data_IF_902181711004
#
_entry.id   IF_902181711004
#
_cell.length_a   1.000
_cell.length_b   1.000
_cell.length_c   1.000
_cell.angle_alpha   90.00
_cell.angle_beta   90.00
_cell.angle_gamma   90.00
#
_symmetry.space_group_name_H-M   'P 1'
#
loop_
_entity.id
_entity.type
_entity.pdbx_description
1 polymer ?
#
# COMPACT_ATOMS: atom_id res chain seq x y z
N UNK A 1 27.28 -27.57 10.98
CA UNK A 1 26.39 -27.58 11.25
C UNK A 1 25.39 -26.90 12.02
N UNK A 2 25.91 -27.15 13.47
CA UNK A 2 25.07 -25.90 14.84
C UNK A 2 25.46 -24.68 14.41
N UNK A 3 26.90 -23.88 14.05
CA UNK A 3 26.65 -22.63 13.42
C UNK A 3 25.92 -22.05 12.51
N UNK A 4 25.49 -22.12 11.93
CA UNK A 4 24.47 -21.97 10.56
C UNK A 4 23.10 -21.48 11.34
N UNK A 5 22.78 -22.66 11.43
CA UNK A 5 21.26 -22.44 12.19
C UNK A 5 20.94 -21.53 13.34
N UNK A 6 22.05 -21.24 14.37
CA UNK A 6 22.25 -20.11 15.24
C UNK A 6 22.35 -18.91 14.84
N UNK A 7 22.29 -18.63 13.33
CA UNK A 7 22.64 -17.22 13.11
C UNK A 7 21.07 -16.60 12.70
N UNK A 8 20.35 -17.53 12.51
CA UNK A 8 19.04 -17.45 11.97
C UNK A 8 17.68 -17.39 13.38
N UNK A 9 18.24 -17.96 13.76
CA UNK A 9 17.88 -16.98 15.90
C UNK A 9 18.61 -16.25 16.45
N UNK A 10 19.32 -15.84 16.10
CA UNK A 10 19.50 -14.01 16.07
C UNK A 10 18.95 -13.00 15.86
N UNK A 11 18.24 -12.12 16.58
CA UNK A 11 17.54 -10.88 17.04
C UNK A 11 18.09 -9.84 16.43
N UNK A 12 19.11 -10.04 15.88
CA UNK A 12 20.20 -9.15 14.92
C UNK A 12 19.48 -9.28 13.44
N UNK A 13 19.28 -8.23 12.59
CA UNK A 13 19.06 -8.43 11.42
C UNK A 13 20.39 -7.95 10.64
N UNK A 14 20.95 -7.49 11.11
CA UNK A 14 22.60 -6.98 10.14
C UNK A 14 23.37 -8.40 10.32
N UNK A 15 23.19 -9.45 11.55
CA UNK A 15 23.87 -10.65 11.76
C UNK A 15 23.15 -11.62 10.65
N UNK A 16 22.03 -11.59 10.38
CA UNK A 16 21.06 -12.39 9.91
C UNK A 16 21.98 -12.20 8.71
N UNK A 17 22.24 -10.75 8.19
CA UNK A 17 22.57 -10.78 6.61
C UNK A 17 24.15 -10.62 6.40
N UNK A 18 24.73 -11.11 7.69
CA UNK A 18 26.31 -11.11 7.59
C UNK A 18 27.00 -9.67 7.67
N UNK A 19 25.86 -8.43 7.52
CA UNK A 19 26.45 -6.95 7.84
C UNK A 19 27.09 -6.21 9.08
N UNK A 20 26.67 -5.17 8.95
CA UNK A 20 26.91 -4.41 10.72
C UNK A 20 26.21 -2.99 10.27
N UNK A 21 26.16 -2.60 11.60
CA UNK A 21 25.18 -1.08 11.56
C UNK A 21 25.90 0.41 10.63
N UNK A 22 27.45 -0.16 9.91
CA UNK A 22 27.67 0.77 9.06
C UNK A 22 27.53 0.43 7.33
N UNK A 23 26.54 -0.89 7.86
CA UNK A 23 26.86 -1.01 6.18
C UNK A 23 25.70 -0.37 5.28
N UNK A 24 26.27 0.32 3.97
CA UNK A 24 25.25 1.12 3.20
C UNK A 24 24.37 -0.01 2.57
N UNK A 25 23.65 1.11 1.87
CA UNK A 25 22.51 0.40 0.86
C UNK A 25 23.01 -0.91 0.20
N UNK A 26 23.89 -0.59 -0.89
CA UNK A 26 25.04 -2.04 -1.37
C UNK A 26 25.38 -2.72 -1.08
N UNK A 27 25.85 -2.40 0.13
CA UNK A 27 26.54 -4.00 0.91
C UNK A 27 25.43 -4.68 1.29
N UNK A 28 24.35 -4.03 1.64
CA UNK A 28 22.92 -4.81 1.83
C UNK A 28 22.15 -5.47 1.48
N UNK A 29 22.28 -4.98 0.47
CA UNK A 29 21.42 -5.58 -0.84
C UNK A 29 22.66 -7.00 -1.79
N UNK A 30 23.96 -6.19 -1.48
CA UNK A 30 24.66 -7.53 -2.11
C UNK A 30 24.89 -8.85 -1.42
N UNK A 31 24.65 -8.69 0.35
CA UNK A 31 24.58 -9.39 1.34
C UNK A 31 23.02 -10.49 1.38
N UNK A 32 22.33 -9.35 0.57
CA UNK A 32 21.18 -9.88 0.77
C UNK A 32 20.98 -11.28 -0.71
N UNK A 33 21.30 -10.93 -1.60
CA UNK A 33 21.08 -11.76 -2.58
C UNK A 33 22.37 -12.79 -2.69
N UNK A 34 23.54 -12.71 -1.74
CA UNK A 34 24.46 -13.75 -1.31
C UNK A 34 23.46 -14.83 -0.19
N UNK A 35 22.85 -14.55 0.31
CA UNK A 35 22.35 -15.41 1.26
C UNK A 35 20.76 -15.77 0.79
N UNK A 36 19.92 -15.03 -0.25
CA UNK A 36 19.01 -15.66 -0.96
C UNK A 36 19.53 -16.80 -1.93
N UNK A 37 21.06 -16.98 -2.20
CA UNK A 37 21.41 -18.24 -3.10
C UNK A 37 21.86 -19.17 -2.15
N UNK A 38 22.52 -18.59 -1.22
CA UNK A 38 22.55 -19.79 0.07
C UNK A 38 21.88 -20.63 0.67
N UNK A 39 20.59 -19.94 0.87
CA UNK A 39 19.28 -20.30 1.39
C UNK A 39 17.42 -20.13 0.26
N UNK A 40 17.80 -20.84 -1.08
CA UNK A 40 16.65 -20.80 -1.61
C UNK A 40 15.56 -20.63 -0.99
N UNK A 41 14.18 -20.13 -1.72
CA UNK A 41 13.32 -20.31 -0.83
C UNK A 41 12.25 -21.50 -1.21
N UNK A 42 12.75 -22.51 -2.05
CA UNK A 42 12.04 -23.53 -2.33
C UNK A 42 12.78 -24.60 -1.83
N UNK A 43 14.08 -24.54 -1.10
CA UNK A 43 14.51 -25.67 -0.31
C UNK A 43 14.64 -25.16 1.65
N UNK A 44 14.91 -23.88 1.22
CA UNK A 44 14.78 -23.22 2.93
C UNK A 44 13.92 -21.94 2.96
N UNK A 45 12.15 -22.27 2.84
CA UNK A 45 11.49 -21.42 3.29
C UNK A 45 11.34 -20.74 4.19
N UNK A 46 11.96 -21.70 5.83
CA UNK A 46 11.59 -20.66 7.00
C UNK A 46 13.23 -19.68 6.71
N UNK A 47 14.16 -20.06 6.38
CA UNK A 47 15.46 -18.74 6.57
C UNK A 47 15.26 -17.86 5.20
N UNK A 48 14.72 -18.30 4.49
CA UNK A 48 14.54 -17.24 3.47
C UNK A 48 13.13 -16.26 4.46
N UNK A 49 12.46 -16.83 4.98
CA UNK A 49 11.50 -15.65 5.22
C UNK A 49 12.31 -14.92 6.21
N UNK A 50 13.50 -15.20 6.74
CA UNK A 50 13.84 -14.32 8.25
C UNK A 50 15.13 -13.21 7.82
N UNK A 51 15.89 -13.82 6.34
CA UNK A 51 16.63 -13.37 5.41
C UNK A 51 15.82 -12.07 4.73
N UNK A 52 14.63 -12.11 3.68
CA UNK A 52 13.58 -11.33 3.61
C UNK A 52 13.64 -10.23 4.66
N UNK A 53 12.79 -10.50 5.64
CA UNK A 53 12.59 -9.44 6.52
C UNK A 53 13.48 -8.58 7.09
N UNK A 54 14.94 -9.60 7.30
CA UNK A 54 15.80 -8.46 7.60
C UNK A 54 16.66 -7.60 6.39
N UNK A 55 16.28 -8.14 4.96
CA UNK A 55 16.70 -7.20 4.15
C UNK A 55 15.72 -5.61 3.97
N UNK A 56 14.09 -5.92 4.03
CA UNK A 56 13.20 -5.37 3.79
C UNK A 56 13.16 -4.41 4.90
N UNK A 57 13.30 -4.92 6.78
CA UNK A 57 13.51 -3.65 7.39
C UNK A 57 15.19 -3.07 6.93
N UNK A 58 16.10 -3.43 6.35
CA UNK A 58 17.56 -3.02 6.47
C UNK A 58 17.58 -1.98 5.21
N UNK A 59 16.50 -2.62 4.11
CA UNK A 59 16.97 -1.56 2.93
C UNK A 59 16.10 -0.51 3.00
N UNK A 60 15.37 0.17 3.59
CA UNK A 60 14.25 1.14 3.99
C UNK A 60 15.20 1.84 5.35
N UNK A 61 15.31 2.90 4.72
CA UNK A 61 16.13 4.40 6.20
C UNK A 61 15.11 4.22 7.00
N UNK A 62 14.08 4.45 7.46
CA UNK A 62 12.90 4.94 7.70
C UNK A 62 12.78 3.56 9.12
N UNK A 63 12.37 1.98 8.14
CA UNK A 63 12.48 1.15 9.00
C UNK A 63 13.78 0.95 9.64
N UNK A 64 14.72 0.99 9.11
CA UNK A 64 16.23 0.79 9.57
C UNK A 64 16.60 1.93 10.99
N UNK A 65 15.95 3.17 10.59
CA UNK A 65 16.57 4.08 11.44
C UNK A 65 15.62 3.85 13.25
N UNK A 66 14.37 3.54 12.55
CA UNK A 66 13.44 2.35 14.18
C UNK A 66 13.91 1.40 14.50
N UNK A 67 14.72 0.54 14.09
CA UNK A 67 15.38 -0.70 14.02
C UNK A 67 16.68 -0.76 15.30
N UNK A 68 17.05 0.69 14.53
CA UNK A 68 18.79 0.90 15.19
C UNK A 68 18.54 1.52 16.66
N UNK A 69 17.29 2.36 16.65
CA UNK A 69 16.93 3.29 17.74
C UNK A 69 16.79 1.83 18.96
N UNK A 70 16.24 1.00 18.34
CA UNK A 70 15.53 0.02 19.97
C UNK A 70 16.34 -0.36 20.22
N UNK A 71 17.88 -1.01 19.21
CA UNK A 71 19.06 -1.64 19.98
C UNK A 71 20.15 -0.53 20.35
N UNK A 72 19.81 0.50 20.29
CA UNK A 72 20.84 1.75 20.67
C UNK A 72 20.59 2.70 22.15
N UNK A 73 19.18 2.73 22.81
CA UNK A 73 18.74 3.24 23.46
C UNK A 73 18.18 1.83 24.56
N UNK A 74 18.70 0.78 24.74
CA UNK A 74 18.30 -0.02 25.67
C UNK A 74 16.47 -0.59 25.31
N UNK A 75 15.90 0.17 24.63
CA UNK A 75 14.53 0.17 23.83
C UNK A 75 13.71 1.14 24.94
N UNK A 76 14.08 1.98 25.57
CA UNK A 76 13.79 3.49 26.51
C UNK A 76 12.95 4.51 25.27
N UNK A 77 14.03 4.78 24.04
CA UNK A 77 12.73 5.61 23.17
C UNK A 77 11.95 4.76 22.68
N UNK A 78 11.91 3.54 22.24
CA UNK A 78 11.35 2.54 21.35
C UNK A 78 9.92 2.30 22.52
N UNK A 79 10.02 2.67 23.95
CA UNK A 79 8.74 2.42 24.61
C UNK A 79 8.23 3.61 24.20
N UNK A 80 8.59 4.85 24.23
CA UNK A 80 7.96 6.11 23.77
C UNK A 80 7.41 6.31 22.61
N UNK A 81 8.13 5.34 21.35
CA UNK A 81 7.84 5.23 20.40
C UNK A 81 6.42 4.26 20.01
N UNK A 82 6.39 3.27 20.57
CA UNK A 82 5.26 2.27 20.74
C UNK A 82 3.95 3.12 21.54
N UNK A 83 4.28 3.66 22.57
CA UNK A 83 3.13 4.20 23.06
C UNK A 83 2.41 5.38 22.35
N UNK A 84 3.19 5.89 21.61
CA UNK A 84 2.97 7.61 20.98
C UNK A 84 2.03 6.38 19.81
N UNK A 85 2.27 5.66 18.77
CA UNK A 85 1.65 5.17 18.08
C UNK A 85 0.23 4.73 18.48
N UNK A 86 0.17 4.34 19.87
CA UNK A 86 -1.16 3.59 20.27
C UNK A 86 -1.57 4.89 20.81
N UNK A 87 -1.16 5.80 20.74
CA UNK A 87 -1.62 6.98 21.12
C UNK A 87 -2.15 7.63 19.78
N UNK A 88 -1.50 8.01 18.65
CA UNK A 88 -1.74 7.98 17.29
C UNK A 88 -3.40 7.24 16.81
N UNK A 89 -3.25 5.98 16.86
CA UNK A 89 -4.08 4.84 16.79
C UNK A 89 -5.44 5.23 17.22
N UNK A 90 -5.37 5.80 18.65
CA UNK A 90 -6.94 5.79 19.32
C UNK A 90 -7.20 7.31 19.09
N UNK A 91 -6.57 8.45 18.43
CA UNK A 91 -6.82 9.97 18.09
C UNK A 91 -6.55 10.67 19.51
N UNK A 92 -5.20 9.93 20.56
CA UNK A 92 -4.81 10.99 21.27
C UNK A 92 -3.25 12.17 20.81
N UNK A 93 -3.39 12.84 20.23
CA UNK A 93 -2.70 13.51 18.90
C UNK A 93 -1.51 14.29 20.26
N UNK A 94 -1.99 14.19 21.16
CA UNK A 94 -1.01 15.74 21.99
C UNK A 94 -0.32 14.71 23.10
N UNK A 95 -0.87 13.65 23.57
CA UNK A 95 -0.30 12.60 24.19
C UNK A 95 0.69 12.11 23.17
N UNK A 96 0.17 11.30 21.91
CA UNK A 96 1.57 11.35 20.62
C UNK A 96 2.53 12.29 20.67
N UNK A 97 2.10 13.33 20.67
CA UNK A 97 3.27 14.28 20.35
C UNK A 97 4.40 14.89 21.42
N UNK A 98 3.66 14.29 22.54
CA UNK A 98 4.69 14.88 23.89
C UNK A 98 5.55 13.48 23.82
N UNK A 99 5.45 11.98 23.90
CA UNK A 99 5.84 10.96 24.06
C UNK A 99 7.12 10.82 22.64
N UNK A 100 6.78 11.67 21.18
CA UNK A 100 7.95 12.06 20.28
C UNK A 100 8.70 12.69 20.76
N UNK A 101 8.11 13.73 21.49
CA UNK A 101 9.22 14.67 21.96
C UNK A 101 10.59 14.38 22.94
N UNK A 102 9.63 13.27 24.24
CA UNK A 102 10.56 12.61 25.12
C UNK A 102 11.37 11.62 24.28
N UNK A 103 11.63 10.83 22.90
CA UNK A 103 11.55 10.24 21.87
C UNK A 103 12.76 11.05 21.16
N UNK A 104 12.73 12.18 20.81
CA UNK A 104 13.35 13.07 19.85
C UNK A 104 14.32 13.99 21.00
N UNK A 105 14.06 13.86 22.26
CA UNK A 105 15.23 14.42 23.65
C UNK A 105 16.39 13.26 23.65
N UNK A 106 16.10 11.84 22.82
CA UNK A 106 17.00 10.93 22.31
C UNK A 106 18.05 11.20 21.14
N UNK A 107 17.39 11.32 20.32
CA UNK A 107 17.84 10.98 19.06
C UNK A 107 16.74 11.57 17.79
N UNK A 108 17.36 13.34 18.49
CA UNK A 108 16.65 14.37 17.58
C UNK A 108 16.96 14.07 16.27
N UNK A 109 17.76 13.58 15.31
CA UNK A 109 17.69 12.94 13.92
C UNK A 109 17.50 11.86 13.88
N UNK A 110 16.68 11.19 14.28
CA UNK A 110 16.19 9.85 13.75
C UNK A 110 15.40 9.87 13.01
N UNK A 111 15.02 9.25 11.64
CA UNK A 111 14.31 9.60 10.61
C UNK A 111 13.14 9.01 11.00
N UNK A 112 12.90 7.98 11.88
CA UNK A 112 11.66 7.29 12.33
C UNK A 112 10.97 8.21 13.10
N UNK A 113 11.60 8.61 14.00
CA UNK A 113 11.03 9.50 14.93
C UNK A 113 10.29 10.93 13.90
N UNK A 114 11.12 11.16 13.44
CA UNK A 114 10.86 12.65 12.54
C UNK A 114 9.34 12.26 11.56
N UNK A 115 9.71 10.94 11.10
CA UNK A 115 8.20 10.42 10.34
C UNK A 115 6.91 10.25 10.80
N UNK A 116 6.94 9.96 12.13
CA UNK A 116 5.88 10.04 12.87
C UNK A 116 5.43 11.64 13.71
N UNK A 117 7.06 12.42 13.85
CA UNK A 117 6.65 14.00 14.04
C UNK A 117 5.55 14.45 13.00
N UNK A 118 5.76 14.21 11.55
CA UNK A 118 5.40 14.63 10.17
C UNK A 118 3.97 14.24 9.96
N UNK A 119 3.81 12.90 10.71
CA UNK A 119 2.39 12.26 10.29
C UNK A 119 1.36 12.47 11.97
N UNK A 120 2.12 13.21 12.87
CA UNK A 120 0.98 14.11 13.70
C UNK A 120 0.76 15.11 13.49
N UNK A 121 2.16 16.03 13.28
CA UNK A 121 1.53 17.06 12.51
C UNK A 121 0.81 17.34 10.90
N UNK A 122 0.25 16.44 10.13
CA UNK A 122 -0.56 16.61 9.47
C UNK A 122 -2.16 16.33 10.46
N UNK A 123 -2.32 15.19 11.09
CA UNK A 123 -3.28 15.25 12.12
C UNK A 123 -3.92 16.18 12.98
N UNK A 124 -2.54 17.28 13.56
CA UNK A 124 -3.05 18.58 13.93
C UNK A 124 -3.42 19.70 12.62
N UNK A 125 -3.26 19.46 11.65
CA UNK A 125 -3.74 20.42 10.40
C UNK A 125 -2.57 21.21 10.32
N UNK A 126 -1.01 20.73 11.36
CA UNK A 126 0.33 21.90 11.03
C UNK A 126 0.64 21.64 9.82
N UNK A 127 0.42 21.87 8.27
CA UNK A 127 1.44 21.92 7.30
C UNK A 127 2.70 22.64 7.76
N UNK A 128 2.68 24.04 8.60
CA UNK A 128 3.89 24.33 8.50
C UNK A 128 5.26 23.89 9.04
N UNK A 129 4.83 22.97 10.43
CA UNK A 129 5.44 22.18 11.06
C UNK A 129 5.85 21.07 10.57
N UNK A 130 4.28 20.35 9.16
CA UNK A 130 5.44 18.97 8.75
C UNK A 130 6.70 19.47 7.69
N UNK A 131 6.11 20.42 7.14
CA UNK A 131 7.13 21.39 6.23
C UNK A 131 8.62 21.33 6.90
N UNK A 132 8.91 22.06 7.71
CA UNK A 132 9.68 22.15 8.59
C UNK A 132 10.85 20.54 8.64
N UNK A 133 9.87 19.45 9.06
CA UNK A 133 10.21 18.61 9.76
C UNK A 133 10.66 17.66 8.25
N UNK A 134 9.95 17.92 6.99
CA UNK A 134 10.22 17.51 5.77
C UNK A 134 11.21 18.12 5.34
N UNK A 135 12.12 19.34 5.36
CA UNK A 135 13.36 19.85 5.10
C UNK A 135 14.43 19.22 6.14
N UNK A 136 13.96 18.86 7.39
CA UNK A 136 15.25 18.14 8.40
C UNK A 136 15.50 16.70 7.58
N UNK A 137 14.50 15.76 7.25
CA UNK A 137 14.68 15.10 6.23
C UNK A 137 15.17 15.25 5.34
N UNK A 138 14.97 15.82 4.51
CA UNK A 138 15.72 16.15 3.51
C UNK A 138 17.14 16.33 3.50
N UNK A 139 17.70 16.75 4.60
CA UNK A 139 18.97 16.82 4.85
C UNK A 139 19.85 15.40 5.18
N UNK A 140 18.70 14.82 5.98
CA UNK A 140 19.55 13.55 6.78
C UNK A 140 19.48 12.57 6.03
N UNK A 141 18.41 12.20 4.63
CA UNK A 141 17.85 11.14 4.35
C UNK A 141 19.05 10.82 2.63
N UNK A 142 19.35 9.50 3.07
CA UNK A 142 20.10 9.42 2.01
C UNK A 142 19.84 10.01 -0.07
N UNK A 143 20.53 10.39 -0.11
CA UNK A 143 20.38 10.93 -1.45
C UNK A 143 20.04 9.92 -2.58
N UNK A 144 20.36 8.73 -2.63
CA UNK A 144 20.18 7.93 -3.48
C UNK A 144 18.64 6.98 -3.55
N UNK A 145 18.44 7.55 -1.99
CA UNK A 145 17.03 6.56 -1.81
C UNK A 145 15.65 8.07 -2.00
N UNK A 146 16.08 9.19 -2.51
CA UNK A 146 15.60 10.41 -2.00
C UNK A 146 14.21 10.24 -2.40
N UNK A 147 13.40 9.40 -3.50
CA UNK A 147 12.42 8.96 -3.54
C UNK A 147 11.15 8.01 -3.01
N UNK A 148 12.07 7.19 -2.12
CA UNK A 148 11.06 6.90 -1.11
C UNK A 148 10.99 7.88 0.11
N UNK A 149 11.57 9.08 0.55
CA UNK A 149 11.41 10.41 1.25
C UNK A 149 10.24 10.84 0.42
N UNK A 150 10.08 11.09 -0.52
CA UNK A 150 8.88 11.40 -1.47
C UNK A 150 7.91 10.86 -1.82
N UNK A 151 7.93 9.81 -1.72
CA UNK A 151 6.47 8.56 -1.15
C UNK A 151 6.11 8.83 0.27
N UNK A 152 7.09 8.87 0.77
CA UNK A 152 6.19 9.06 2.11
C UNK A 152 5.67 10.53 2.78
N UNK A 153 6.25 11.66 2.23
CA UNK A 153 5.56 12.91 1.97
C UNK A 153 4.29 12.86 1.51
N UNK A 154 3.81 12.15 0.36
CA UNK A 154 3.14 11.93 -0.91
C UNK A 154 2.01 11.37 0.52
N UNK A 155 2.81 10.06 0.82
CA UNK A 155 1.24 9.51 1.48
C UNK A 155 1.23 9.88 2.68
N UNK A 156 1.88 10.47 3.71
CA UNK A 156 1.53 11.55 4.62
C UNK A 156 0.72 12.22 4.51
N UNK A 157 0.65 13.20 3.02
CA UNK A 157 -0.04 14.41 2.93
C UNK A 157 -1.67 13.60 2.38
N UNK A 158 -1.55 12.26 2.07
CA UNK A 158 -2.88 11.77 2.10
C UNK A 158 -3.79 11.46 2.96
N UNK A 159 -3.35 11.38 3.90
CA UNK A 159 -4.23 11.00 5.11
C UNK A 159 -5.18 12.36 5.68
N UNK A 160 -4.73 13.24 4.82
CA UNK A 160 -6.54 14.02 4.79
C UNK A 160 -6.87 15.02 3.46
N UNK A 161 -7.80 15.20 2.95
CA UNK A 161 -8.03 15.86 1.84
C UNK A 161 -7.42 17.27 1.62
N UNK A 162 -7.96 17.68 3.23
CA UNK A 162 -6.65 19.32 2.96
C UNK A 162 -5.59 19.23 1.97
N UNK A 163 -5.07 18.47 2.14
CA UNK A 163 -3.41 18.47 1.57
C UNK A 163 -3.30 17.90 0.28
N UNK A 164 -4.89 17.38 -0.58
CA UNK A 164 -4.50 16.56 -1.72
C UNK A 164 -3.21 17.52 -2.88
N UNK A 165 -3.76 19.34 -2.90
CA UNK A 165 -3.08 19.74 -3.59
C UNK A 165 -1.58 19.83 -2.92
N UNK A 166 -1.03 19.64 -2.05
CA UNK A 166 0.39 19.63 -1.63
C UNK A 166 1.23 18.40 -2.25
N UNK A 167 0.08 17.06 -2.38
CA UNK A 167 0.24 15.75 -2.30
C UNK A 167 0.78 15.71 -4.04
N UNK A 168 -0.17 15.65 -4.61
CA UNK A 168 -0.40 16.29 -6.22
C UNK A 168 1.18 17.21 -6.54
N UNK A 169 1.74 18.34 -5.57
CA UNK A 169 2.86 18.97 -6.33
C UNK A 169 4.00 17.75 -6.04
N UNK A 170 4.09 17.39 -4.83
CA UNK A 170 5.44 16.14 -4.21
C UNK A 170 4.94 15.32 -5.73
N UNK A 171 3.90 14.65 -5.97
CA UNK A 171 3.72 13.55 -7.20
C UNK A 171 4.60 13.83 -8.62
N UNK A 172 4.05 15.16 -8.60
CA UNK A 172 4.93 16.26 -10.02
C UNK A 172 6.40 16.59 -9.80
N UNK A 173 7.37 16.39 -8.54
CA UNK A 173 8.11 16.73 -8.25
C UNK A 173 9.17 15.26 -8.66
N UNK A 174 8.71 14.63 -8.08
CA UNK A 174 8.92 12.69 -8.49
C UNK A 174 8.51 12.19 -9.41
N UNK A 175 7.70 12.34 -10.29
CA UNK A 175 7.97 12.28 -11.94
C UNK A 175 8.75 13.02 -12.15
N UNK A 176 9.41 14.25 -12.45
CA UNK A 176 10.62 14.66 -12.89
C UNK A 176 11.48 14.33 -12.65
N UNK A 177 12.08 14.35 -11.18
CA UNK A 177 12.97 13.45 -10.61
C UNK A 177 13.65 12.33 -11.07
N UNK A 178 12.55 11.42 -10.85
CA UNK A 178 12.68 9.68 -10.98
C UNK A 178 11.03 9.29 -11.54
N UNK A 179 11.88 9.16 -13.04
CA UNK A 179 10.64 8.87 -14.02
C UNK A 179 10.80 7.39 -14.53
N UNK A 180 11.73 7.00 -14.13
CA UNK A 180 12.23 5.40 -13.93
C UNK A 180 11.48 4.74 -12.89
N UNK A 181 10.78 5.39 -11.70
CA UNK A 181 10.25 4.56 -10.64
C UNK A 181 8.69 4.49 -10.64
N UNK A 182 8.04 5.08 -12.11
CA UNK A 182 6.77 5.59 -12.26
C UNK A 182 6.37 4.30 -11.97
N UNK A 183 6.17 2.96 -12.34
CA UNK A 183 6.00 1.41 -11.91
C UNK A 183 5.81 1.25 -10.28
N UNK A 184 6.62 1.96 -9.89
CA UNK A 184 6.42 1.39 -8.52
C UNK A 184 5.64 2.43 -8.07
N UNK A 185 4.74 2.96 -8.11
CA UNK A 185 4.28 4.46 -7.72
C UNK A 185 3.03 4.27 -7.84
N UNK A 186 2.34 3.12 -8.58
CA UNK A 186 0.86 2.94 -9.22
C UNK A 186 -0.06 3.67 -8.08
N UNK A 187 0.07 3.38 -7.24
CA UNK A 187 -0.78 2.90 -5.88
C UNK A 187 -1.04 4.37 -5.38
N UNK A 188 0.46 5.19 -5.56
CA UNK A 188 0.49 6.48 -4.94
C UNK A 188 -0.10 7.95 -6.07
N UNK A 189 -0.11 6.92 -7.61
CA UNK A 189 -0.83 7.97 -8.68
C UNK A 189 -2.28 7.65 -8.24
N UNK A 190 -2.88 6.67 -7.56
CA UNK A 190 -3.74 6.11 -7.72
C UNK A 190 -5.14 7.27 -6.77
N UNK A 191 -3.86 7.25 -5.66
CA UNK A 191 -4.49 7.97 -4.14
C UNK A 191 -4.85 9.67 -4.27
N UNK A 192 -3.10 9.86 -5.24
CA UNK A 192 -3.78 11.53 -5.31
C UNK A 192 -4.62 11.70 -6.17
N UNK A 193 -4.59 10.98 -7.65
CA UNK A 193 -5.80 11.31 -8.37
C UNK A 193 -7.36 11.47 -7.80
N UNK A 194 -7.27 10.00 -7.00
CA UNK A 194 -8.77 9.72 -6.28
C UNK A 194 -9.10 11.09 -5.48
N UNK A 195 -8.17 11.47 -4.95
CA UNK A 195 -8.64 12.57 -3.62
C UNK A 195 -9.13 13.91 -4.71
N UNK A 196 -8.77 14.01 -6.00
CA UNK A 196 -9.16 15.18 -6.82
C UNK A 196 -10.52 14.71 -7.39
N UNK A 197 -10.86 13.16 -7.67
CA UNK A 197 -11.99 12.72 -8.04
C UNK A 197 -11.21 12.86 -10.03
N UNK A 198 -10.16 12.34 -10.01
CA UNK A 198 -10.12 12.35 -10.91
C UNK A 198 -9.70 10.89 -12.24
N UNK A 199 -10.92 10.34 -12.13
CA UNK A 199 -10.56 9.15 -12.67
C UNK A 199 -9.95 9.14 -14.16
N UNK A 200 -10.75 9.66 -15.39
CA UNK A 200 -9.62 8.89 -15.93
C UNK A 200 -8.18 9.20 -16.37
N UNK A 201 -7.82 9.69 -15.03
CA UNK A 201 -5.91 9.78 -14.87
C UNK A 201 -5.70 8.52 -14.28
N UNK A 202 -6.45 8.16 -13.24
CA UNK A 202 -5.89 6.91 -12.96
C UNK A 202 -6.23 5.72 -13.44
N UNK A 203 -7.71 5.72 -14.32
CA UNK A 203 -7.67 4.87 -15.41
C UNK A 203 -6.70 4.87 -16.28
N UNK A 204 -6.12 5.72 -16.86
CA UNK A 204 -4.81 6.09 -17.89
C UNK A 204 -3.59 4.93 -17.14
N UNK A 205 -3.60 5.19 -15.94
CA UNK A 205 -2.12 4.46 -15.10
C UNK A 205 -2.60 3.19 -15.28
N UNK A 206 -4.04 2.91 -14.63
CA UNK A 206 -4.18 1.35 -14.06
C UNK A 206 -4.29 0.27 -15.36
N UNK A 207 -5.34 1.00 -16.21
CA UNK A 207 -5.15 0.56 -17.76
C UNK A 207 -4.40 -0.01 -18.43
N UNK A 208 -2.83 0.56 -17.90
CA UNK A 208 -1.28 0.27 -18.44
C UNK A 208 -0.99 -0.48 -17.90
N UNK A 209 -1.35 -0.66 -16.43
CA UNK A 209 -0.63 -1.83 -15.96
C UNK A 209 -1.19 -3.12 -15.99
N UNK A 210 -2.67 -3.06 -15.64
CA UNK A 210 -3.09 -4.24 -15.92
C UNK A 210 -3.11 -5.23 -17.59
N UNK A 211 -2.79 -4.68 -18.68
CA UNK A 211 -2.22 -5.17 -19.84
C UNK A 211 -0.58 -6.25 -19.55
N UNK A 212 -0.06 -5.80 -18.41
CA UNK A 212 0.82 -6.57 -18.01
C UNK A 212 0.81 -7.82 -17.27
N UNK A 213 -0.75 -7.59 -16.93
CA UNK A 213 -0.91 -9.01 -15.41
C UNK A 213 -0.68 -9.96 -16.25
N UNK A 214 0.73 -10.71 -15.84
CA UNK A 214 0.66 -12.24 -16.36
C UNK A 214 0.73 -13.39 -15.20
N UNK A 215 0.45 -13.08 -14.14
CA UNK A 215 0.39 -14.37 -13.04
C UNK A 215 -0.38 -13.57 -11.96
N UNK A 216 -0.93 -14.54 -11.28
CA UNK A 216 -1.97 -13.73 -9.86
C UNK A 216 -0.91 -14.05 -8.66
N UNK A 217 -0.37 -12.23 -8.37
CA UNK A 217 0.60 -12.23 -7.16
C UNK A 217 -0.55 -10.88 -6.50
N UNK A 218 0.11 -10.35 -5.52
CA UNK A 218 -0.48 -9.85 -4.35
C UNK A 218 -0.85 -8.19 -4.47
N UNK A 219 0.21 -7.99 -5.76
CA UNK A 219 0.05 -6.51 -6.03
C UNK A 219 -1.16 -6.63 -7.65
N UNK A 220 -1.30 -7.11 -8.80
CA UNK A 220 -2.22 -7.67 -9.47
C UNK A 220 -3.54 -8.04 -9.45
N UNK A 221 -3.74 -8.71 -7.87
CA UNK A 221 -4.74 -9.22 -7.59
C UNK A 221 -5.33 -7.84 -6.82
N UNK A 222 -4.46 -6.80 -6.25
CA UNK A 222 -5.07 -5.90 -5.51
C UNK A 222 -5.29 -4.80 -6.57
N UNK A 223 -4.53 -4.64 -7.63
CA UNK A 223 -4.63 -3.42 -8.60
C UNK A 223 -5.96 -3.98 -9.49
N UNK A 224 -6.36 -4.89 -9.58
CA UNK A 224 -7.52 -5.39 -10.37
C UNK A 224 -8.98 -5.27 -9.65
N UNK A 225 -8.70 -5.77 -7.74
CA UNK A 225 -10.08 -5.29 -7.41
C UNK A 225 -10.05 -3.51 -7.27
N UNK A 226 -9.25 -2.54 -7.26
CA UNK A 226 -9.18 -1.34 -7.02
C UNK A 226 -9.46 -0.60 -8.45
N UNK A 227 -9.20 -1.77 -9.74
CA UNK A 227 -10.16 -1.01 -10.20
C UNK A 227 -11.70 -1.02 -11.05
N UNK A 228 -11.77 -2.31 -10.09
CA UNK A 228 -13.14 -2.53 -9.69
C UNK A 228 -13.87 -1.52 -9.18
N UNK A 229 -13.66 -1.39 -7.26
CA UNK A 229 -13.68 -0.26 -6.90
C UNK A 229 -13.81 1.08 -7.50
N UNK A 230 -12.56 1.64 -8.34
CA UNK A 230 -12.81 2.62 -8.98
C UNK A 230 -14.10 2.93 -10.32
N UNK A 231 -13.94 1.90 -10.58
CA UNK A 231 -15.42 1.84 -11.62
C UNK A 231 -16.70 2.27 -10.90
N UNK A 232 -17.04 1.60 -9.91
CA UNK A 232 -17.84 1.62 -8.81
C UNK A 232 -18.40 2.63 -8.28
N UNK A 233 -16.73 3.59 -7.43
CA UNK A 233 -17.42 4.64 -7.09
C UNK A 233 -17.11 5.61 -7.78
N UNK A 234 -16.79 6.03 -9.35
CA UNK A 234 -16.76 7.38 -10.51
C UNK A 234 -18.35 6.37 -11.35
N UNK A 235 -18.95 5.99 -11.04
CA UNK A 235 -20.24 5.11 -12.23
C UNK A 235 -19.86 5.35 -13.62
N UNK A 236 -18.32 4.53 -13.29
CA UNK A 236 -18.01 4.24 -14.63
C UNK A 236 -17.73 2.77 -15.41
N UNK A 237 -19.30 2.37 -14.90
CA UNK A 237 -19.93 1.09 -15.87
C UNK A 237 -18.93 0.47 -16.86
N UNK A 238 -19.24 1.75 -17.89
CA UNK A 238 -18.99 1.47 -18.97
C UNK A 238 -17.59 0.87 -19.37
N UNK A 239 -16.80 1.16 -18.09
CA UNK A 239 -15.51 0.44 -18.17
C UNK A 239 -15.35 -0.62 -18.03
N UNK A 240 -16.34 -1.29 -17.30
CA UNK A 240 -15.95 -2.74 -17.58
C UNK A 240 -15.74 -3.64 -18.45
N UNK A 241 -16.23 -3.58 -19.80
CA UNK A 241 -16.32 -4.44 -20.63
C UNK A 241 -14.59 -4.50 -21.07
N UNK A 242 -14.08 -3.32 -20.68
CA UNK A 242 -12.71 -2.98 -21.00
C UNK A 242 -11.81 -3.55 -19.82
N UNK A 243 -12.10 -3.42 -18.99
CA UNK A 243 -11.51 -4.40 -17.94
C UNK A 243 -11.27 -5.58 -17.87
N UNK A 244 -12.35 -6.35 -18.07
CA UNK A 244 -12.39 -7.73 -18.37
C UNK A 244 -11.61 -7.66 -19.57
N UNK A 245 -11.81 -7.20 -20.86
CA UNK A 245 -10.93 -7.27 -21.82
C UNK A 245 -9.28 -7.27 -21.62
N UNK A 246 -9.32 -6.25 -20.55
CA UNK A 246 -7.76 -5.90 -20.27
C UNK A 246 -6.90 -7.17 -19.25
N UNK A 247 -7.66 -7.76 -18.91
CA UNK A 247 -7.55 -8.75 -17.62
C UNK A 247 -8.40 -10.14 -18.45
N UNK A 248 -8.55 -10.57 -19.21
CA UNK A 248 -8.49 -11.95 -19.79
C UNK A 248 -8.34 -13.23 -19.49
N UNK A 249 -6.95 -12.96 -19.57
CA UNK A 249 -5.90 -14.04 -19.02
C UNK A 249 -5.51 -14.27 -17.83
N UNK A 250 -5.66 -13.21 -16.62
CA UNK A 250 -5.82 -12.67 -15.19
C UNK A 250 -6.73 -13.70 -14.57
N UNK A 251 -8.09 -13.51 -15.63
CA UNK A 251 -9.08 -14.28 -15.20
C UNK A 251 -9.41 -15.45 -14.96
N UNK A 252 -8.71 -15.98 -16.36
CA UNK A 252 -8.19 -17.17 -16.33
C UNK A 252 -7.65 -18.39 -15.80
N UNK A 253 -7.22 -17.11 -15.25
CA UNK A 253 -5.46 -18.16 -13.86
C UNK A 253 -6.47 -18.32 -12.27
N UNK A 254 -6.85 -17.01 -12.38
CA UNK A 254 -7.43 -16.70 -11.31
C UNK A 254 -8.93 -17.94 -10.75
N UNK A 255 -9.42 -18.30 -12.00
CA UNK A 255 -10.35 -19.38 -12.31
C UNK A 255 -9.67 -20.80 -12.58
N UNK A 256 -8.48 -21.22 -12.70
CA UNK A 256 -7.96 -21.98 -12.09
C UNK A 256 -7.21 -22.33 -10.80
N UNK A 257 -7.52 -21.54 -9.81
CA UNK A 257 -6.70 -21.04 -8.60
C UNK A 257 -8.12 -21.28 -7.81
N UNK A 258 -8.55 -22.53 -7.13
CA UNK A 258 -9.99 -22.74 -6.36
C UNK A 258 -9.76 -21.69 -4.89
N UNK A 259 -8.56 -21.17 -4.17
CA UNK A 259 -8.13 -20.48 -3.16
C UNK A 259 -8.68 -18.89 -3.77
N UNK A 260 -7.33 -18.73 -4.60
CA UNK A 260 -7.90 -17.07 -4.97
C UNK A 260 -8.67 -16.91 -5.75
N UNK A 261 -9.62 -18.11 -6.58
CA UNK A 261 -11.54 -17.31 -7.19
C UNK A 261 -12.07 -17.13 -5.64
N UNK A 262 -12.25 -18.08 -4.84
CA UNK A 262 -13.26 -17.69 -3.48
C UNK A 262 -12.85 -16.58 -2.85
N UNK A 263 -11.05 -16.34 -2.87
CA UNK A 263 -10.99 -14.94 -1.75
C UNK A 263 -11.81 -13.97 -2.97
N UNK A 264 -11.96 -13.31 -4.23
CA UNK A 264 -12.29 -12.63 -4.94
C UNK A 264 -13.94 -12.50 -4.86
N UNK A 265 -14.57 -14.02 -4.64
CA UNK A 265 -15.81 -13.88 -4.85
C UNK A 265 -16.39 -13.16 -3.61
N UNK A 266 -15.41 -13.72 -2.59
CA UNK A 266 -15.80 -12.91 -1.29
C UNK A 266 -15.90 -11.76 -1.38
N UNK A 267 -14.76 -11.22 -1.82
CA UNK A 267 -15.06 -9.65 -1.73
C UNK A 267 -15.66 -9.27 -2.74
N UNK A 268 -15.89 -9.63 -3.79
CA UNK A 268 -17.12 -9.13 -4.75
C UNK A 268 -18.74 -8.74 -4.38
N UNK A 269 -18.70 -10.17 -3.43
CA UNK A 269 -19.95 -10.42 -2.63
C UNK A 269 -20.34 -9.17 -1.54
N UNK A 270 -19.20 -9.21 -0.63
CA UNK A 270 -19.24 -8.10 0.28
C UNK A 270 -19.54 -6.78 -0.34
N UNK A 271 -19.26 -6.28 -1.18
CA UNK A 271 -19.10 -5.20 -2.42
C UNK A 271 -20.84 -4.93 -2.77
N UNK A 272 -21.18 -6.17 -2.90
CA UNK A 272 -22.82 -6.36 -3.44
C UNK A 272 -23.61 -6.27 -2.34
N UNK A 273 -23.49 -6.73 -0.92
CA UNK A 273 -24.20 -6.28 0.24
C UNK A 273 -24.00 -5.03 0.68
N UNK A 274 -23.16 -4.62 0.47
CA UNK A 274 -22.81 -2.88 0.65
C UNK A 274 -23.72 -1.98 -0.24
N UNK A 275 -23.92 -2.16 -1.81
CA UNK A 275 -24.63 -2.05 -2.69
C UNK A 275 -26.23 -2.45 -2.22
N UNK A 276 -26.22 -3.52 -1.71
CA UNK A 276 -28.00 -3.73 -1.42
C UNK A 276 -28.08 -2.89 -0.09
N UNK A 277 -27.53 -2.34 0.74
CA UNK A 277 -27.81 -1.75 1.84
C UNK A 277 -28.17 -0.45 1.75
N UNK A 278 -27.29 -0.01 0.47
CA UNK A 278 -27.66 1.55 -0.19
C UNK A 278 -28.67 1.37 -1.14
N UNK A 279 -29.82 0.43 -1.50
CA UNK A 279 -30.15 0.61 -2.53
C UNK A 279 -29.69 0.76 -4.11
N UNK A 280 -28.44 0.40 -4.47
CA UNK A 280 -27.74 1.14 -5.34
C UNK A 280 -27.84 -0.04 -6.40
N UNK A 281 -29.17 0.05 -7.44
CA UNK A 281 -29.45 -1.38 -8.30
C UNK A 281 -28.11 -1.51 -9.59
N UNK A 282 -27.59 0.17 -9.87
CA UNK A 282 -26.31 -0.23 -10.81
C UNK A 282 -25.12 -0.72 -10.49
N UNK A 283 -24.82 -0.58 -8.69
CA UNK A 283 -23.85 -1.35 -8.33
C UNK A 283 -23.90 -2.72 -8.22
N UNK A 284 -25.35 -2.81 -8.06
CA UNK A 284 -25.55 -4.55 -8.02
C UNK A 284 -25.69 -5.05 -9.08
N UNK A 285 -25.69 -4.39 -10.33
CA UNK A 285 -25.85 -5.50 -11.72
C UNK A 285 -24.62 -5.56 -12.03
N UNK A 286 -23.71 -4.57 -11.97
CA UNK A 286 -21.78 -4.44 -12.19
C UNK A 286 -21.49 -5.47 -11.19
N UNK A 287 -21.98 -5.55 -10.16
CA UNK A 287 -21.02 -7.03 -9.38
C UNK A 287 -21.49 -7.96 -9.94
N UNK A 288 -22.45 -8.10 -9.94
CA UNK A 288 -23.21 -9.38 -10.26
C UNK A 288 -22.51 -9.94 -11.52
N UNK A 289 -22.39 -9.16 -12.84
CA UNK A 289 -22.00 -9.15 -13.75
C UNK A 289 -20.45 -9.68 -13.47
N UNK A 290 -19.65 -9.08 -12.33
CA UNK A 290 -18.40 -9.39 -12.48
C UNK A 290 -18.50 -11.02 -11.51
N UNK A 291 -19.34 -11.35 -10.95
CA UNK A 291 -18.96 -12.23 -9.74
C UNK A 291 -19.70 -13.77 -10.80
N UNK A 292 -20.72 -13.74 -12.00
CA UNK A 292 -20.62 -14.69 -12.84
C UNK A 292 -19.28 -14.73 -13.83
N UNK A 293 -18.38 -14.00 -13.65
CA UNK A 293 -17.06 -14.45 -14.31
C UNK A 293 -16.47 -15.34 -13.74
N UNK A 294 -16.53 -15.73 -12.27
CA UNK A 294 -16.07 -16.66 -11.14
C UNK A 294 -17.09 -17.50 -10.81
N UNK A 295 -18.50 -17.67 -10.81
CA UNK A 295 -19.24 -18.10 -10.33
C UNK A 295 -19.76 -18.71 -11.46
N UNK A 296 -20.30 -19.55 -11.42
CA UNK A 296 -21.48 -20.72 -12.39
C UNK A 296 -22.60 -21.42 -11.46
N UNK A 297 -23.35 -20.23 -10.83
CA UNK A 297 -24.54 -20.38 -10.40
C UNK A 297 -25.81 -19.58 -11.12
N UNK A 298 -26.81 -20.54 -11.03
CA UNK A 298 -28.41 -19.84 -11.92
C UNK A 298 -28.77 -19.45 -10.91
N UNK A 299 -28.46 -18.65 -9.85
CA UNK A 299 -29.28 -18.11 -9.38
C UNK A 299 -28.83 -16.87 -9.20
N UNK A 300 -27.41 -15.94 -9.28
CA UNK A 300 -26.81 -15.47 -9.54
C UNK A 300 -27.69 -14.70 -11.20
N UNK A 301 -27.56 -15.39 -12.32
CA UNK A 301 -28.05 -15.28 -13.18
C UNK A 301 -29.99 -14.56 -13.38
N UNK A 302 -30.22 -15.20 -11.84
CA UNK A 302 -32.04 -15.23 -12.13
C UNK A 302 -31.87 -13.38 -11.25
N UNK A 303 -30.36 -13.65 -10.47
CA UNK A 303 -30.78 -12.20 -9.99
C UNK A 303 -30.46 -11.39 -10.70
N UNK A 304 -29.39 -11.39 -11.69
CA UNK A 304 -29.11 -10.17 -12.71
C UNK A 304 -30.18 -9.62 -13.75
N UNK A 305 -30.96 -10.89 -13.95
CA UNK A 305 -32.23 -10.69 -14.80
C UNK A 305 -33.39 -9.86 -13.82
N UNK A 306 -33.35 -9.95 -12.72
CA UNK A 306 -34.02 -8.85 -11.47
C UNK A 306 -33.88 -7.72 -11.48
N UNK A 307 -32.32 -7.14 -11.27
CA UNK A 307 -32.28 -6.40 -10.97
C UNK A 307 -32.13 -5.64 -12.39
N UNK A 308 -32.06 -5.91 -13.58
CA UNK A 308 -32.29 -5.64 -14.86
C UNK A 308 -33.32 -5.12 -15.22
N UNK A 309 -34.79 -5.26 -14.47
CA UNK A 309 -35.94 -5.20 -14.90
C UNK A 309 -36.34 -3.66 -13.60
N UNK A 310 -35.84 -4.64 -12.26
CA UNK A 310 -35.52 -3.08 -11.48
C UNK A 310 -34.94 -1.76 -12.04
N UNK A 311 -33.86 -1.57 -12.72
CA UNK A 311 -33.23 -0.60 -13.08
C UNK A 311 -34.23 -0.28 -14.37
N UNK A 312 -34.76 -0.91 -15.15
CA UNK A 312 -35.27 -0.23 -15.96
C UNK A 312 -36.78 0.46 -15.37
N UNK A 313 -37.22 -0.25 -14.93
CA UNK A 313 -38.69 0.54 -14.08
C UNK A 313 -38.50 1.88 -13.55
N UNK A 314 -37.21 1.73 -12.58
CA UNK A 314 -36.71 3.02 -11.90
C UNK A 314 -36.44 3.75 -12.79
N UNK A 315 -35.57 3.56 -13.83
CA UNK A 315 -35.31 4.93 -14.98
C UNK A 315 -36.73 5.56 -15.65
N UNK A 316 -38.27 3.84 -15.86
CA UNK A 316 -38.84 4.96 -16.25
C UNK A 316 -39.75 5.65 -15.12
N UNK A 317 -39.91 5.56 -14.08
CA UNK A 317 -40.44 6.19 -13.00
C UNK A 317 -39.42 7.90 -12.79
N UNK A 318 -38.30 7.88 -12.94
CA UNK A 318 -37.55 8.96 -13.30
C UNK A 318 -37.96 10.26 -14.76
N UNK A 319 -38.38 9.66 -15.43
CA UNK A 319 -39.06 10.30 -16.64
C UNK A 319 -39.99 10.59 -16.36
N UNK A 320 -41.29 10.34 -15.33
CA UNK A 320 -42.54 11.27 -15.60
C UNK A 320 -42.72 12.60 -14.35
#
# INVERSE_FOLDING_TARGET
MKLKNSVFKSSNLYRILGTNSNAGEELIKQRYLEKVREFPPEENPEEFKVIREAYDTLKDPFKRSGYDLETKYQGQASKFLQEAVDYMDWGKIEEAEFLLNKAAELAADNLYILRLKAEVAVMKGDINLFNDIFEQLEELFPKKQEYLLLLNKIVLLLESEQYTKYANRVLKEMEKKFPDKKSEMTDVYIGVYDQQGKFNKIWNVLSNELKTFSEPDEDNIRHFLTAIALINKYEKWEKKDSLIALTESFIAKINEDQELRDYIIYVLDENYFEAEEHGDIKAQLYITELLMLFEDDPDLELEYKKLQLTEKILNEVDRM
#
